data_IF_680741493667
#
_entry.id   IF_680741493667
#
_cell.length_a   1.000
_cell.length_b   1.000
_cell.length_c   1.000
_cell.angle_alpha   90.00
_cell.angle_beta   90.00
_cell.angle_gamma   90.00
#
_symmetry.space_group_name_H-M   'P 1'
#
loop_
_entity.id
_entity.type
_entity.pdbx_description
1 polymer ?
#
# COMPACT_ATOMS: atom_id res chain seq x y z
N UNK A 1 41.61 32.47 60.38
CA UNK A 1 42.00 31.86 59.35
C UNK A 1 41.36 31.16 58.65
N UNK A 2 41.07 31.38 57.11
CA UNK A 2 41.32 31.24 55.86
C UNK A 2 40.54 29.41 55.38
N UNK A 3 39.79 29.67 54.90
CA UNK A 3 39.73 30.40 52.83
C UNK A 3 38.47 30.06 52.52
N UNK A 4 37.96 30.68 51.47
CA UNK A 4 36.84 30.24 50.82
C UNK A 4 37.15 29.98 49.50
N UNK A 5 37.04 28.27 48.77
CA UNK A 5 37.38 28.01 47.54
C UNK A 5 36.61 28.82 46.71
N UNK A 6 36.69 28.88 45.54
CA UNK A 6 36.07 29.65 44.43
C UNK A 6 36.01 28.41 43.56
N UNK A 7 35.24 27.75 43.22
CA UNK A 7 35.11 26.56 41.83
C UNK A 7 34.78 27.61 40.76
N UNK A 8 35.34 27.91 39.53
CA UNK A 8 35.81 28.42 38.66
C UNK A 8 34.62 27.25 37.54
N UNK A 9 33.27 28.35 37.06
CA UNK A 9 32.86 27.51 35.92
C UNK A 9 33.12 27.63 34.91
N UNK A 10 33.69 26.36 33.84
CA UNK A 10 34.02 26.47 32.66
C UNK A 10 32.77 26.05 32.25
N UNK A 11 32.50 27.59 30.75
CA UNK A 11 31.49 27.63 29.92
C UNK A 11 31.92 27.14 28.59
N UNK A 12 31.78 25.19 28.35
CA UNK A 12 31.89 25.33 26.75
C UNK A 12 30.97 25.69 25.80
N UNK A 13 31.42 26.43 25.03
CA UNK A 13 30.27 27.09 23.70
C UNK A 13 30.72 25.82 23.08
N UNK A 14 29.63 25.36 23.30
CA UNK A 14 29.33 24.05 21.69
C UNK A 14 28.95 24.46 20.83
N UNK A 15 29.97 24.67 19.74
CA UNK A 15 29.47 25.11 18.10
C UNK A 15 28.62 24.13 17.75
N UNK A 16 27.40 24.10 17.90
CA UNK A 16 26.31 23.74 16.71
C UNK A 16 26.30 23.86 15.52
N UNK A 17 26.99 22.78 14.74
CA UNK A 17 27.12 22.74 13.25
C UNK A 17 25.62 22.21 12.79
N UNK A 18 25.07 23.27 12.47
CA UNK A 18 23.78 22.88 11.64
C UNK A 18 24.32 22.08 10.56
N UNK A 19 23.85 21.00 10.25
CA UNK A 19 23.97 19.74 9.33
C UNK A 19 22.71 19.99 8.39
N UNK A 20 22.66 20.21 6.93
CA UNK A 20 21.73 20.73 5.94
C UNK A 20 20.64 19.44 6.06
N UNK A 21 19.43 19.68 6.41
CA UNK A 21 18.44 19.06 6.45
C UNK A 21 18.15 18.72 5.12
N UNK A 22 18.01 17.58 4.40
CA UNK A 22 17.96 17.20 2.80
C UNK A 22 16.30 17.12 3.00
N UNK A 23 15.46 18.20 3.11
CA UNK A 23 14.33 18.15 2.26
C UNK A 23 14.31 17.14 1.65
N UNK A 24 13.30 15.90 1.45
CA UNK A 24 13.23 15.50 0.71
C UNK A 24 12.10 16.11 -0.27
N UNK A 25 12.40 16.99 -1.39
CA UNK A 25 10.90 17.45 -2.18
C UNK A 25 10.53 16.08 -2.64
N UNK A 26 8.89 16.54 -1.85
CA UNK A 26 7.86 15.79 -2.79
C UNK A 26 8.39 16.16 -4.34
N UNK A 27 8.71 15.35 -5.43
CA UNK A 27 8.60 15.74 -7.24
C UNK A 27 6.91 15.99 -7.35
N UNK A 28 6.76 17.13 -7.66
CA UNK A 28 5.17 17.50 -8.11
C UNK A 28 5.23 15.85 -9.26
N UNK A 29 4.85 15.03 -8.85
CA UNK A 29 4.00 14.05 -9.69
C UNK A 29 3.00 14.28 -10.42
N UNK A 30 3.41 14.83 -12.11
CA UNK A 30 2.47 15.52 -12.70
C UNK A 30 0.87 14.87 -12.94
N UNK A 31 -0.37 14.77 -12.15
CA UNK A 31 -1.42 14.37 -11.85
C UNK A 31 -1.97 13.63 -13.03
N UNK A 32 -1.41 13.97 -14.19
CA UNK A 32 -1.56 13.85 -15.60
C UNK A 32 -1.64 12.35 -16.14
N UNK A 33 -0.18 12.38 -15.53
CA UNK A 33 0.49 11.24 -15.85
C UNK A 33 0.38 10.16 -15.38
N UNK A 34 -0.37 10.03 -14.18
CA UNK A 34 -1.30 9.11 -13.02
C UNK A 34 -2.62 8.63 -13.65
N UNK A 35 -2.71 7.30 -14.34
CA UNK A 35 -3.67 6.88 -14.38
C UNK A 35 -4.89 5.74 -13.72
N UNK A 36 -6.23 5.06 -14.19
CA UNK A 36 -6.58 3.70 -13.51
C UNK A 36 -6.27 3.02 -14.79
N UNK A 37 -5.39 1.75 -14.26
CA UNK A 37 -4.93 0.63 -15.30
C UNK A 37 -6.11 -0.45 -14.67
N UNK A 38 -6.80 -0.78 -16.11
CA UNK A 38 -7.57 -2.00 -15.80
C UNK A 38 -6.91 -3.28 -16.16
N UNK A 39 -6.71 -4.44 -15.82
CA UNK A 39 -5.85 -5.70 -16.01
C UNK A 39 -7.27 -6.83 -15.61
N UNK A 40 -7.65 -7.77 -17.13
CA UNK A 40 -7.95 -8.69 -16.57
C UNK A 40 -6.64 -9.69 -15.69
N UNK A 41 -6.73 -10.46 -15.14
CA UNK A 41 -5.74 -11.18 -13.86
C UNK A 41 -6.29 -12.26 -14.06
N UNK A 42 -5.29 -13.71 -13.88
CA UNK A 42 -5.45 -15.00 -13.63
C UNK A 42 -4.91 -15.60 -12.45
N UNK A 43 -5.42 -15.98 -11.02
CA UNK A 43 -4.22 -16.47 -10.14
C UNK A 43 -4.33 -18.01 -10.41
N UNK A 44 -3.16 -18.01 -10.85
CA UNK A 44 -2.79 -19.74 -10.50
C UNK A 44 -2.13 -20.35 -9.56
N UNK A 45 -1.98 -21.17 -8.79
CA UNK A 45 -1.64 -21.46 -7.38
C UNK A 45 -0.54 -22.88 -7.40
N UNK A 46 0.37 -22.03 -8.24
CA UNK A 46 1.77 -22.72 -8.02
C UNK A 46 1.81 -24.01 -9.17
N UNK A 47 3.27 -24.68 -9.48
CA UNK A 47 3.58 -25.40 -10.30
C UNK A 47 2.77 -26.85 -9.14
N UNK A 48 2.10 -27.91 -9.81
CA UNK A 48 1.93 -29.14 -9.26
C UNK A 48 1.16 -30.26 -9.91
N UNK A 49 1.42 -30.99 -10.50
CA UNK A 49 1.03 -32.03 -11.34
C UNK A 49 -0.45 -32.34 -11.51
N UNK A 50 -1.26 -32.45 -10.30
CA UNK A 50 -2.52 -32.52 -10.30
C UNK A 50 -3.68 -31.82 -11.39
N UNK A 51 -4.60 -32.97 -12.26
CA UNK A 51 -5.74 -31.75 -12.64
C UNK A 51 -6.90 -31.39 -11.79
N UNK A 52 -6.62 -31.75 -10.28
CA UNK A 52 -7.44 -31.41 -9.15
C UNK A 52 -6.77 -29.59 -9.29
N UNK A 53 -5.96 -29.01 -9.55
CA UNK A 53 -5.04 -28.06 -9.46
C UNK A 53 -5.29 -27.00 -10.71
N UNK A 54 -5.37 -27.54 -11.86
CA UNK A 54 -5.35 -27.30 -12.96
C UNK A 54 -7.02 -26.37 -12.88
N UNK A 55 -7.71 -26.74 -12.36
CA UNK A 55 -9.31 -26.41 -12.11
C UNK A 55 -9.02 -25.33 -11.12
N UNK A 56 -8.27 -24.63 -10.57
CA UNK A 56 -7.52 -23.62 -9.60
C UNK A 56 -7.49 -22.45 -10.33
N UNK A 57 -8.07 -22.07 -11.00
CA UNK A 57 -7.62 -20.72 -11.89
C UNK A 57 -8.79 -19.98 -11.20
N UNK A 58 -8.53 -18.87 -10.56
CA UNK A 58 -9.06 -17.54 -10.10
C UNK A 58 -9.08 -16.30 -11.04
N UNK A 59 -10.32 -16.46 -11.81
CA UNK A 59 -10.42 -15.19 -12.83
C UNK A 59 -10.85 -14.19 -12.21
N UNK A 60 -10.35 -12.89 -12.48
CA UNK A 60 -10.65 -11.49 -11.97
C UNK A 60 -10.05 -10.29 -12.85
N UNK A 61 -9.95 -9.31 -12.09
CA UNK A 61 -10.07 -8.07 -12.73
C UNK A 61 -8.95 -7.16 -11.43
N UNK A 62 -7.93 -6.76 -12.10
CA UNK A 62 -7.38 -6.25 -10.76
C UNK A 62 -7.44 -4.21 -12.00
N UNK A 63 -7.97 -3.48 -10.66
CA UNK A 63 -7.29 -2.13 -11.03
C UNK A 63 -5.88 -1.21 -10.19
N UNK A 64 -5.26 -0.42 -11.22
CA UNK A 64 -4.29 0.13 -9.99
C UNK A 64 -3.61 1.39 -10.57
N UNK A 65 -3.37 2.63 -10.17
CA UNK A 65 -2.20 3.27 -10.42
C UNK A 65 -1.08 3.29 -11.25
N UNK A 66 -1.03 3.66 -12.65
CA UNK A 66 -0.27 3.85 -13.37
C UNK A 66 0.92 4.20 -13.29
N UNK A 67 1.18 5.26 -12.14
CA UNK A 67 2.23 5.88 -11.36
C UNK A 67 3.38 4.39 -11.25
N UNK A 68 4.82 5.23 -11.53
CA UNK A 68 6.04 4.58 -11.66
C UNK A 68 7.25 5.16 -10.22
N UNK A 69 6.42 6.27 -10.17
CA UNK A 69 7.57 7.55 -9.72
C UNK A 69 6.68 7.92 -8.36
N UNK A 70 5.72 7.50 -8.05
CA UNK A 70 4.78 7.58 -6.30
C UNK A 70 4.69 6.30 -6.00
N UNK A 71 3.84 6.60 -4.88
CA UNK A 71 2.98 5.18 -4.17
C UNK A 71 1.97 5.22 -4.77
N UNK A 72 1.37 4.24 -4.90
CA UNK A 72 0.26 3.55 -5.87
C UNK A 72 -0.39 2.57 -5.06
N UNK A 73 -2.02 2.66 -5.17
CA UNK A 73 -3.15 1.69 -5.10
C UNK A 73 -3.52 1.25 -5.91
N UNK A 74 -3.36 -0.62 -5.65
CA UNK A 74 -4.24 -1.64 -6.30
C UNK A 74 -5.28 -2.09 -5.54
N UNK A 75 -6.41 -2.29 -6.81
CA UNK A 75 -7.57 -3.02 -5.94
C UNK A 75 -7.91 -4.79 -6.54
N UNK A 76 -8.13 -5.65 -6.17
CA UNK A 76 -8.34 -6.72 -7.09
C UNK A 76 -9.81 -7.58 -6.75
N UNK A 77 -10.45 -7.66 -7.53
CA UNK A 77 -11.65 -8.30 -7.43
C UNK A 77 -11.43 -10.15 -8.18
N UNK A 78 -11.03 -10.90 -7.03
CA UNK A 78 -10.66 -12.45 -7.45
C UNK A 78 -11.55 -12.99 -6.63
N UNK A 79 -12.74 -13.95 -7.35
CA UNK A 79 -13.65 -14.82 -6.91
C UNK A 79 -14.15 -14.40 -5.82
N UNK A 80 -14.65 -13.19 -6.08
CA UNK A 80 -15.65 -12.55 -5.58
C UNK A 80 -14.71 -11.52 -4.30
N UNK A 81 -14.07 -12.08 -4.21
CA UNK A 81 -12.97 -11.28 -3.08
C UNK A 81 -12.39 -9.34 -3.13
N UNK A 82 -13.01 -8.96 -3.05
CA UNK A 82 -12.99 -6.86 -3.12
C UNK A 82 -11.54 -6.86 -2.26
N UNK A 83 -10.29 -6.48 -2.66
CA UNK A 83 -9.26 -6.24 -2.00
C UNK A 83 -8.27 -5.21 -2.33
N UNK A 84 -7.66 -4.61 -1.30
CA UNK A 84 -6.95 -3.57 -1.91
C UNK A 84 -5.32 -3.57 -1.40
N UNK A 85 -4.56 -2.92 -2.49
CA UNK A 85 -3.25 -3.09 -2.04
C UNK A 85 -2.53 -1.71 -1.86
N UNK A 86 -1.65 -1.55 -1.31
CA UNK A 86 -1.02 -0.27 -1.24
C UNK A 86 0.42 -0.45 -1.12
N UNK A 87 1.23 -0.13 -2.16
CA UNK A 87 2.31 0.39 -2.62
C UNK A 87 3.14 1.61 -1.91
N UNK A 88 4.22 1.27 -1.01
CA UNK A 88 4.24 2.96 -0.32
C UNK A 88 5.71 3.60 -1.11
N UNK A 89 6.30 3.36 -1.61
CA UNK A 89 7.37 3.65 -2.55
C UNK A 89 7.39 3.90 -4.05
N UNK A 90 8.15 4.50 -4.45
CA UNK A 90 7.76 4.82 -6.19
C UNK A 90 8.47 3.71 -6.62
N UNK A 91 7.62 3.07 -7.51
CA UNK A 91 7.58 1.68 -8.14
C UNK A 91 6.46 1.11 -8.76
N UNK A 92 6.34 0.26 -9.87
CA UNK A 92 5.10 0.03 -10.79
C UNK A 92 4.36 -0.77 -9.82
N UNK A 93 3.23 -0.51 -9.89
CA UNK A 93 2.51 -0.77 -9.37
C UNK A 93 2.23 -2.88 -9.35
N UNK A 94 1.67 -2.67 -10.55
CA UNK A 94 1.29 -3.84 -11.29
C UNK A 94 2.30 -4.61 -10.98
N UNK A 95 3.99 -4.27 -10.91
CA UNK A 95 5.40 -5.32 -10.44
C UNK A 95 5.05 -5.94 -8.79
N UNK A 96 4.91 -5.09 -8.10
CA UNK A 96 4.81 -5.04 -6.40
C UNK A 96 3.88 -6.17 -6.52
N UNK A 97 2.72 -6.69 -7.07
CA UNK A 97 1.82 -7.58 -6.67
C UNK A 97 1.90 -8.44 -7.86
N UNK A 98 2.29 -8.32 -9.14
CA UNK A 98 2.51 -9.55 -9.84
C UNK A 98 3.02 -10.59 -9.80
N UNK A 99 4.11 -10.57 -8.73
CA UNK A 99 4.87 -11.75 -8.69
C UNK A 99 5.13 -11.90 -7.05
N UNK A 100 4.02 -11.61 -6.29
CA UNK A 100 3.75 -12.38 -5.00
C UNK A 100 3.69 -13.64 -4.80
N UNK A 101 4.82 -14.06 -4.77
CA UNK A 101 4.63 -15.63 -3.90
C UNK A 101 4.43 -15.50 -2.65
N UNK A 102 3.23 -15.95 -2.97
CA UNK A 102 2.14 -15.97 -1.58
C UNK A 102 3.00 -17.05 -0.45
N UNK A 103 3.68 -18.09 -0.90
CA UNK A 103 4.72 -18.77 -0.65
C UNK A 103 6.16 -18.82 -1.18
N UNK A 104 7.30 -19.12 -0.47
CA UNK A 104 8.51 -19.59 -0.99
C UNK A 104 8.66 -21.03 -0.86
N UNK A 105 9.63 -21.79 -1.20
CA UNK A 105 10.23 -23.27 -1.34
C UNK A 105 11.56 -22.93 -0.29
N UNK A 106 11.52 -24.22 0.96
CA UNK A 106 12.74 -23.84 1.28
C UNK A 106 13.72 -24.88 1.43
N UNK A 107 14.90 -25.04 1.40
CA UNK A 107 15.76 -26.07 0.68
C UNK A 107 15.45 -27.67 0.72
N UNK A 108 14.29 -27.67 1.41
CA UNK A 108 13.95 -29.09 2.13
C UNK A 108 13.08 -29.56 0.72
N UNK A 109 12.31 -28.12 -0.31
CA UNK A 109 11.51 -28.50 -0.72
C UNK A 109 9.78 -27.98 -0.08
N UNK A 110 9.68 -27.64 0.93
CA UNK A 110 8.43 -27.69 1.92
C UNK A 110 8.57 -25.79 1.52
N UNK A 111 6.66 -25.56 1.06
CA UNK A 111 6.22 -24.12 1.35
C UNK A 111 6.48 -23.49 2.53
N UNK A 112 7.50 -22.98 2.68
CA UNK A 112 7.88 -21.78 3.73
C UNK A 112 7.22 -20.24 3.26
N UNK A 113 5.75 -19.72 4.18
CA UNK A 113 5.43 -18.59 3.88
C UNK A 113 6.71 -17.79 3.21
N UNK A 114 6.61 -16.81 2.76
CA UNK A 114 7.52 -15.54 2.18
C UNK A 114 7.61 -15.09 3.75
N UNK A 115 8.76 -13.99 4.23
CA UNK A 115 8.58 -13.26 5.49
C UNK A 115 7.30 -12.17 5.01
N UNK A 116 6.05 -12.98 5.58
CA UNK A 116 4.86 -12.04 5.67
C UNK A 116 4.65 -11.40 7.10
N UNK A 117 5.22 -10.02 7.11
CA UNK A 117 4.40 -9.79 8.44
C UNK A 117 2.96 -9.65 8.78
N UNK A 118 2.37 -9.76 9.88
CA UNK A 118 0.87 -8.73 9.91
C UNK A 118 1.30 -7.56 9.79
N UNK A 119 0.56 -6.64 9.53
CA UNK A 119 0.97 -4.87 9.78
C UNK A 119 -0.75 -4.26 9.91
N UNK A 120 -1.16 -3.37 10.84
CA UNK A 120 -2.23 -3.15 11.55
C UNK A 120 -1.97 -1.53 10.55
N UNK A 121 -2.63 -1.61 9.77
CA UNK A 121 -3.37 -0.48 8.90
C UNK A 121 -4.64 0.19 9.33
N UNK A 122 -3.91 1.74 9.01
CA UNK A 122 -5.03 2.97 9.25
C UNK A 122 -4.92 4.10 8.03
N UNK A 123 -5.77 4.49 7.88
CA UNK A 123 -5.81 5.99 6.87
C UNK A 123 -6.56 7.23 7.90
N UNK A 124 -6.11 8.05 7.41
CA UNK A 124 -6.73 9.66 7.44
C UNK A 124 -7.52 10.21 6.20
N UNK A 125 -8.44 10.45 5.96
CA UNK A 125 -9.30 10.61 4.83
C UNK A 125 -9.58 12.71 5.29
N UNK A 126 -9.07 13.22 3.94
CA UNK A 126 -9.13 14.53 4.08
C UNK A 126 -8.50 15.26 5.11
N UNK A 127 -7.27 14.78 5.74
CA UNK A 127 -6.60 15.16 7.30
C UNK A 127 -7.76 14.75 9.01
N UNK A 128 -8.43 14.32 8.14
CA UNK A 128 -9.51 13.75 9.35
C UNK A 128 -8.81 13.02 10.34
N UNK A 129 -9.33 12.51 11.25
CA UNK A 129 -9.34 11.18 12.67
C UNK A 129 -8.96 10.20 11.85
N UNK A 130 -8.53 9.11 12.30
CA UNK A 130 -7.44 8.34 12.07
C UNK A 130 -8.45 6.53 11.98
N UNK A 131 -8.89 6.26 11.04
CA UNK A 131 -9.58 5.13 10.66
C UNK A 131 -9.09 4.25 10.64
N UNK A 132 -9.18 3.23 11.08
CA UNK A 132 -8.44 1.58 10.96
C UNK A 132 -9.09 0.97 10.12
N UNK A 133 -8.26 0.29 9.13
CA UNK A 133 -7.89 -0.40 8.28
C UNK A 133 -7.88 -1.68 8.40
N UNK A 134 -7.72 -2.36 9.34
CA UNK A 134 -7.75 -3.80 9.94
C UNK A 134 -5.74 -4.01 10.08
N UNK A 135 -5.84 -5.67 9.61
CA UNK A 135 -4.42 -6.52 9.74
C UNK A 135 -4.35 -6.67 8.35
N UNK A 136 -3.28 -6.23 7.95
CA UNK A 136 -2.63 -6.40 6.32
C UNK A 136 -1.83 -7.74 6.10
N UNK A 137 -1.75 -8.53 5.06
CA UNK A 137 -0.35 -8.44 4.44
C UNK A 137 1.00 -7.81 4.38
N UNK A 138 1.83 -7.67 5.06
CA UNK A 138 2.92 -7.02 4.79
C UNK A 138 3.99 -7.57 4.03
N UNK A 139 4.40 -7.39 2.81
CA UNK A 139 5.64 -7.23 1.97
C UNK A 139 6.52 -6.59 2.04
N UNK A 140 8.06 -7.05 2.48
CA UNK A 140 9.08 -5.91 2.91
C UNK A 140 9.75 -5.56 1.51
N UNK A 141 10.11 -7.14 0.57
CA UNK A 141 11.14 -6.65 -0.53
C UNK A 141 10.33 -5.67 -1.35
N UNK A 142 8.80 -5.67 -1.55
CA UNK A 142 8.39 -4.80 -2.71
C UNK A 142 7.44 -3.62 -1.89
N UNK A 143 8.12 -3.61 -0.90
CA UNK A 143 7.61 -2.28 0.21
C UNK A 143 5.71 -2.13 -0.11
N UNK A 144 4.98 -3.11 -0.09
CA UNK A 144 3.77 -3.51 -0.41
C UNK A 144 2.86 -4.36 0.34
N UNK A 145 1.91 -3.68 0.81
CA UNK A 145 0.67 -4.21 1.78
C UNK A 145 -0.66 -4.70 1.03
N UNK A 146 -0.96 -5.56 1.43
CA UNK A 146 -2.62 -6.38 1.22
C UNK A 146 -3.70 -7.01 1.91
N UNK A 147 -4.86 -6.16 1.74
CA UNK A 147 -5.74 -6.20 2.93
C UNK A 147 -6.14 -7.46 2.67
N UNK A 148 -6.65 -7.98 4.01
CA UNK A 148 -7.17 -9.42 3.58
C UNK A 148 -8.47 -9.50 4.17
N UNK A 149 -9.49 -8.18 4.12
CA UNK A 149 -11.17 -8.28 4.23
C UNK A 149 -11.26 -6.97 3.23
N UNK A 150 -12.78 -7.43 2.86
CA UNK A 150 -13.25 -6.40 1.85
C UNK A 150 -14.06 -5.17 2.71
N UNK A 151 -13.63 -4.67 3.74
CA UNK A 151 -14.13 -3.88 4.09
C UNK A 151 -13.25 -2.79 4.40
N UNK A 152 -12.10 -2.62 4.56
CA UNK A 152 -10.82 -2.05 4.37
C UNK A 152 -11.25 -1.38 2.63
N UNK A 153 -10.70 -2.37 1.54
CA UNK A 153 -11.06 -1.84 0.47
C UNK A 153 -11.94 -1.44 -0.01
N UNK A 154 -12.97 -1.55 0.66
CA UNK A 154 -14.65 -0.72 -0.07
C UNK A 154 -14.56 1.29 0.85
N UNK A 155 -13.84 1.05 2.27
CA UNK A 155 -13.39 2.38 2.81
C UNK A 155 -12.60 2.81 1.68
N UNK A 156 -11.52 2.35 1.29
CA UNK A 156 -10.38 3.35 0.10
C UNK A 156 -11.49 3.55 -1.24
N UNK A 157 -11.81 2.75 -1.51
CA UNK A 157 -12.72 2.52 -2.45
C UNK A 157 -13.48 4.41 -2.39
N UNK A 158 -14.29 4.01 -1.78
CA UNK A 158 -15.61 4.59 -1.32
C UNK A 158 -14.65 6.40 -1.18
N UNK A 159 -13.71 6.12 -0.41
CA UNK A 159 -13.16 7.76 -0.42
C UNK A 159 -12.07 8.37 -1.96
N UNK A 160 -11.81 7.07 -2.51
CA UNK A 160 -11.24 7.87 -4.40
C UNK A 160 -12.48 8.28 -4.54
N UNK A 161 -13.74 7.56 -4.73
CA UNK A 161 -15.45 8.27 -5.60
C UNK A 161 -15.09 9.53 -4.99
N UNK A 162 -15.03 9.72 -3.62
CA UNK A 162 -15.79 11.29 -3.12
C UNK A 162 -14.18 12.21 -3.42
N UNK A 163 -13.30 11.59 -4.16
CA UNK A 163 -11.90 12.43 -4.55
C UNK A 163 -11.52 13.15 -3.01
N UNK A 164 -11.25 12.30 -1.95
CA UNK A 164 -10.58 12.25 -0.78
C UNK A 164 -9.00 12.05 -1.06
N UNK A 165 -7.88 13.09 -0.25
CA UNK A 165 -7.16 13.14 -0.52
C UNK A 165 -6.84 11.64 1.04
N UNK A 166 -6.12 10.81 0.92
CA UNK A 166 -5.54 9.55 1.26
C UNK A 166 -4.21 9.53 1.92
N UNK A 167 -4.07 9.56 3.06
CA UNK A 167 -2.76 9.26 3.89
C UNK A 167 -2.98 7.96 4.76
N UNK A 168 -1.97 6.59 4.24
CA UNK A 168 -2.24 5.80 4.54
C UNK A 168 -0.96 6.01 5.76
N UNK A 169 -0.72 5.32 7.03
CA UNK A 169 -0.08 4.22 8.37
C UNK A 169 -0.12 2.59 8.06
N UNK A 170 1.53 2.33 8.03
CA UNK A 170 1.38 1.08 8.19
C UNK A 170 2.19 1.06 9.11
N UNK A 171 2.10 0.33 10.32
CA UNK A 171 3.00 0.26 11.39
C UNK A 171 2.88 1.53 11.82
N UNK A 172 3.62 1.76 12.51
CA UNK A 172 3.96 3.07 13.70
C UNK A 172 4.91 4.17 12.83
N UNK A 173 5.56 3.37 11.79
CA UNK A 173 6.41 4.60 11.27
C UNK A 173 6.15 4.40 9.31
N UNK A 174 5.55 3.80 8.69
CA UNK A 174 4.97 4.19 7.46
C UNK A 174 4.17 4.66 7.19
N UNK A 175 4.39 5.91 6.69
CA UNK A 175 3.18 6.92 6.07
C UNK A 175 3.29 7.31 5.00
N UNK A 176 2.20 7.05 3.94
CA UNK A 176 2.19 7.66 3.00
C UNK A 176 1.34 8.30 2.81
N UNK A 177 1.24 9.50 1.73
CA UNK A 177 0.02 10.40 0.63
C UNK A 177 0.31 9.17 -0.41
N UNK A 178 -1.18 8.78 -0.50
CA UNK A 178 -1.55 7.96 -2.06
C UNK A 178 -1.65 8.96 -2.99
N UNK A 179 -0.98 9.23 -4.54
CA UNK A 179 -1.27 10.04 -5.45
C UNK A 179 -2.05 9.44 -6.28
N UNK A 180 -4.12 9.60 -6.18
CA UNK A 180 -4.81 8.64 -6.49
C UNK A 180 -5.31 9.48 -7.73
N UNK A 181 -5.79 9.01 -8.99
CA UNK A 181 -6.11 9.53 -10.41
C UNK A 181 -7.77 9.62 -9.84
N UNK A 182 -8.26 10.81 -10.58
CA UNK A 182 -9.70 10.89 -10.20
C UNK A 182 -10.30 10.41 -10.81
N UNK A 183 -11.58 10.11 -10.01
CA UNK A 183 -13.19 8.66 -10.43
C UNK A 183 -12.85 8.91 -11.91
N UNK A 184 -13.36 8.10 -12.90
CA UNK A 184 -13.31 7.50 -13.87
C UNK A 184 -14.18 6.04 -14.31
N UNK A 185 -14.43 6.35 -15.33
CA UNK A 185 -15.37 4.90 -16.12
C UNK A 185 -14.69 3.87 -15.76
N UNK A 186 -13.44 3.89 -16.58
CA UNK A 186 -12.90 2.22 -16.10
C UNK A 186 -12.56 2.00 -14.58
N UNK A 187 -12.82 3.14 -13.89
CA UNK A 187 -12.70 2.91 -11.76
C UNK A 187 -14.01 2.74 -11.44
N UNK A 188 -15.05 3.02 -12.25
CA UNK A 188 -16.63 2.81 -12.30
C UNK A 188 -17.00 1.30 -12.44
N UNK A 189 -16.52 1.01 -13.51
CA UNK A 189 -16.81 0.01 -14.41
C UNK A 189 -16.31 -1.58 -13.03
N UNK A 190 -15.02 -1.49 -13.11
CA UNK A 190 -14.41 -2.02 -12.25
C UNK A 190 -15.23 -2.42 -10.84
N UNK A 191 -15.56 -1.38 -10.53
CA UNK A 191 -16.27 -1.42 -8.90
C UNK A 191 -17.53 -1.82 -9.01
N UNK A 192 -18.42 -1.53 -10.46
CA UNK A 192 -19.87 -2.21 -10.37
C UNK A 192 -19.58 -3.84 -10.79
N UNK A 193 -18.37 -4.77 -11.29
CA UNK A 193 -18.00 -5.28 -11.70
C UNK A 193 -17.82 -6.55 -10.00
N UNK A 194 -17.63 -5.58 -9.18
CA UNK A 194 -17.05 -5.93 -7.68
C UNK A 194 -18.21 -5.79 -6.91
N UNK A 195 -19.17 -6.15 -7.41
CA UNK A 195 -20.78 -5.56 -6.56
C UNK A 195 -20.03 -4.44 -5.27
N UNK A 196 -19.39 -3.32 -5.80
CA UNK A 196 -19.45 -2.10 -5.25
C UNK A 196 -19.58 -1.18 -6.20
N UNK A 197 -20.77 -0.54 -5.49
CA UNK A 197 -21.45 0.22 -5.66
C UNK A 197 -23.02 -0.19 -6.70
N UNK A 198 -23.80 0.89 -6.95
CA UNK A 198 -25.07 0.41 -7.03
C UNK A 198 -25.03 0.20 -8.63
N UNK A 199 -25.20 -0.63 -9.45
CA UNK A 199 -25.69 -0.98 -10.87
C UNK A 199 -27.25 -0.34 -10.47
N UNK A 200 -27.36 0.92 -10.73
CA UNK A 200 -28.34 1.77 -11.65
C UNK A 200 -28.31 0.95 -12.28
N UNK A 201 -29.75 0.07 -12.11
CA UNK A 201 -30.22 -1.05 -12.90
C UNK A 201 -30.50 0.11 -14.11
N UNK A 202 -30.42 -0.28 -15.42
CA UNK A 202 -30.42 -0.04 -16.56
C UNK A 202 -31.65 -0.76 -17.02
#
# INVERSE_FOLDING_TARGET
>A
MIGRTRVAGLIVSGLFVLAPQAKAQATDVDPQANHWVSQKTVMSYGEGYSDKRKANKEFGETLFTSSTTAPGIYFSCLDTKFRVGVVYEAQGVSDAFRNLEIYGISGNGAFVPTPKSLAYVSARFDGQEKVALGQWLYFEDTSSALSRDNKAAQKLYNAIVRGQRIEVTIRSSNHVTLVVPKFSATFADFGAECGIGRLRNR
#
